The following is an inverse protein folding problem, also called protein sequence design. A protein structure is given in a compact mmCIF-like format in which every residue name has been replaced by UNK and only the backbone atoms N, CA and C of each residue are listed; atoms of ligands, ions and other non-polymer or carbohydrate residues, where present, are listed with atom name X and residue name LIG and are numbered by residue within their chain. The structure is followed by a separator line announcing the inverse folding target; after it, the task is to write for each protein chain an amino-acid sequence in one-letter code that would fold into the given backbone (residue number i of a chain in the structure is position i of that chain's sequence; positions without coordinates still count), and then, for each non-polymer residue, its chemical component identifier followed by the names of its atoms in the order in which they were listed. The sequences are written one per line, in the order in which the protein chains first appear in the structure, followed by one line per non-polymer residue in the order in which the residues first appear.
data_IF_056808668144
#
_entry.id   IF_056808668144
#
_cell.length_a   1.000
_cell.length_b   1.000
_cell.length_c   1.000
_cell.angle_alpha   90.00
_cell.angle_beta   90.00
_cell.angle_gamma   90.00
#
_symmetry.space_group_name_H-M   'P 1'
#
loop_
_entity.id
_entity.type
_entity.pdbx_description
1 polymer ?
#
# COMPACT_ATOMS: atom_id res chain seq x y z
N UNK A 1 -12.73 -5.25 19.84
CA UNK A 1 -12.16 -4.18 19.49
C UNK A 1 -12.93 -3.00 18.22
N UNK A 2 -12.15 -1.20 18.28
CA UNK A 2 -12.39 -0.26 17.74
C UNK A 2 -11.01 -0.54 16.85
N UNK A 3 -10.75 -0.54 15.13
CA UNK A 3 -9.72 -0.32 14.49
C UNK A 3 -10.24 0.91 13.64
N UNK A 4 -9.42 1.55 13.85
CA UNK A 4 -9.30 3.06 13.14
C UNK A 4 -8.21 2.87 12.30
N UNK A 5 -8.30 3.14 10.51
CA UNK A 5 -7.03 3.08 9.79
C UNK A 5 -6.43 4.38 9.99
N UNK A 6 -6.71 5.51 9.88
CA UNK A 6 -5.33 6.48 10.12
C UNK A 6 -4.56 6.36 11.40
N UNK A 7 -4.83 5.76 12.18
CA UNK A 7 -4.03 5.23 13.62
C UNK A 7 -3.29 3.94 13.32
N UNK A 8 -4.27 2.82 13.20
CA UNK A 8 -3.93 1.02 12.75
C UNK A 8 -3.03 0.85 11.53
N UNK A 9 -3.09 1.16 10.56
CA UNK A 9 -2.59 1.27 9.76
C UNK A 9 -0.82 1.09 9.66
N UNK A 10 -0.27 1.88 10.20
CA UNK A 10 1.14 1.74 10.44
C UNK A 10 1.45 0.74 11.09
N UNK A 11 1.16 0.29 12.44
CA UNK A 11 1.28 -0.36 13.39
C UNK A 11 1.22 -1.97 12.51
N UNK A 12 -0.08 -2.07 11.61
CA UNK A 12 -0.30 -3.51 11.27
C UNK A 12 0.78 -3.79 10.43
N UNK A 13 1.47 -2.29 9.09
CA UNK A 13 2.20 -2.68 8.05
C UNK A 13 3.51 -3.41 8.80
N UNK A 14 3.70 -2.30 10.24
CA UNK A 14 5.33 -3.01 11.27
C UNK A 14 5.23 -4.31 11.83
N UNK A 15 3.71 -4.88 11.71
CA UNK A 15 3.58 -6.13 12.13
C UNK A 15 4.00 -7.37 11.18
N UNK A 16 3.36 -7.06 10.17
CA UNK A 16 3.58 -7.64 8.75
C UNK A 16 5.01 -7.87 8.63
N UNK A 17 6.06 -6.98 8.81
CA UNK A 17 7.48 -7.26 8.09
C UNK A 17 7.84 -8.23 9.42
N UNK A 18 7.38 -8.15 10.81
CA UNK A 18 7.90 -9.29 11.41
C UNK A 18 7.97 -10.94 10.90
N UNK A 19 6.82 -11.21 9.62
CA UNK A 19 6.75 -12.05 9.55
C UNK A 19 6.99 -12.89 8.35
N UNK A 20 7.58 -11.37 7.28
CA UNK A 20 8.13 -11.62 6.17
C UNK A 20 9.09 -12.53 6.02
N UNK A 21 9.64 -13.32 5.11
CA UNK A 21 10.28 -14.10 4.98
C UNK A 21 11.61 -13.32 4.83
N UNK A 22 13.04 -13.49 5.07
CA UNK A 22 14.08 -12.23 4.74
C UNK A 22 13.95 -11.68 3.45
N UNK A 23 13.69 -12.70 2.15
CA UNK A 23 13.79 -12.41 1.18
C UNK A 23 11.88 -12.60 0.40
N UNK A 24 11.33 -11.54 0.96
CA UNK A 24 9.85 -11.66 0.01
C UNK A 24 9.87 -11.12 -0.92
N UNK A 25 9.13 -11.98 -1.73
CA UNK A 25 8.99 -11.52 -3.33
C UNK A 25 8.37 -10.20 -3.23
N UNK A 26 7.12 -10.11 -2.49
CA UNK A 26 6.16 -8.88 -2.71
C UNK A 26 5.66 -8.61 -1.07
N UNK A 27 5.01 -6.95 -1.27
CA UNK A 27 3.89 -6.67 0.35
C UNK A 27 3.26 -5.75 -1.05
N UNK A 28 1.80 -6.40 -0.31
CA UNK A 28 0.58 -5.02 -0.96
C UNK A 28 -0.30 -5.11 0.60
N UNK A 29 -0.49 -3.44 0.39
CA UNK A 29 -2.16 -2.86 1.31
C UNK A 29 -2.90 -2.35 0.10
N UNK A 30 -3.48 -2.81 0.23
CA UNK A 30 -4.82 -2.14 -0.68
C UNK A 30 -6.26 -1.50 0.56
N UNK A 31 -6.27 0.01 0.37
CA UNK A 31 -7.38 0.44 0.63
C UNK A 31 -8.62 1.15 0.11
N UNK A 32 -9.63 0.62 0.22
CA UNK A 32 -11.13 1.55 -0.35
C UNK A 32 -11.57 2.77 0.76
N UNK A 33 -11.00 3.12 1.51
CA UNK A 33 -11.05 4.41 2.53
C UNK A 33 -10.45 5.54 1.95
N UNK A 34 -11.50 6.30 1.74
CA UNK A 34 -10.70 7.98 1.22
C UNK A 34 -9.91 8.59 2.07
N UNK A 35 -9.12 9.57 1.84
CA UNK A 35 -8.46 10.03 2.74
C UNK A 35 -6.86 9.47 3.01
N UNK A 36 -6.85 8.27 2.69
CA UNK A 36 -5.44 7.56 3.09
C UNK A 36 -4.34 7.72 1.43
N UNK A 37 -3.74 8.33 1.07
CA UNK A 37 -3.22 8.80 -0.13
C UNK A 37 -1.74 7.98 -0.76
N UNK A 38 -1.65 7.77 -2.26
CA UNK A 38 -0.88 6.72 -2.19
C UNK A 38 0.80 6.98 -2.26
N UNK A 39 1.21 8.28 -1.83
CA UNK A 39 2.14 9.25 -1.22
C UNK A 39 2.50 8.42 -0.05
N UNK A 40 1.43 8.52 0.85
CA UNK A 40 1.34 8.32 2.54
C UNK A 40 1.84 6.61 2.46
N UNK A 41 1.01 6.01 2.17
CA UNK A 41 1.66 4.17 1.28
C UNK A 41 2.71 3.97 1.28
N UNK A 42 3.15 4.95 0.27
CA UNK A 42 4.25 4.56 -0.18
C UNK A 42 5.46 4.94 0.45
N UNK A 43 5.41 6.38 1.60
CA UNK A 43 6.30 6.59 2.42
C UNK A 43 6.16 5.66 4.11
N UNK A 44 5.08 4.80 4.39
CA UNK A 44 5.02 4.02 5.25
C UNK A 44 6.04 2.39 5.09
N UNK A 45 5.44 2.14 3.85
CA UNK A 45 6.11 0.90 3.16
C UNK A 45 7.62 1.12 3.18
N UNK A 46 7.75 2.29 2.40
CA UNK A 46 9.46 2.16 2.46
C UNK A 46 10.14 2.51 3.67
N UNK A 47 9.34 2.92 4.63
CA UNK A 47 10.17 3.00 6.40
C UNK A 47 10.42 1.83 6.84
N UNK A 48 9.69 0.92 6.47
CA UNK A 48 8.89 -0.12 7.20
C UNK A 48 10.33 -1.33 6.70
N UNK A 49 9.95 -1.62 5.18
CA UNK A 49 10.51 -2.25 4.41
C UNK A 49 11.97 -2.36 3.68
N UNK A 50 12.21 -0.57 3.48
CA UNK A 50 13.14 -0.38 2.50
C UNK A 50 12.98 -0.40 1.33
N UNK A 51 13.97 0.24 0.86
CA UNK A 51 14.01 -0.07 -0.87
C UNK A 51 15.62 -1.06 -1.25
N UNK A 52 16.61 -1.38 -0.09
CA UNK A 52 17.71 -1.61 -0.46
C UNK A 52 17.45 -3.39 -1.67
N UNK A 53 16.49 -3.79 -1.72
CA UNK A 53 16.35 -4.84 -2.59
C UNK A 53 15.03 -5.31 -3.27
N UNK A 54 14.60 -4.19 -3.26
CA UNK A 54 13.09 -3.54 -3.85
C UNK A 54 12.48 -2.56 -4.52
N UNK A 55 11.76 -2.28 -4.74
CA UNK A 55 10.94 -1.31 -5.16
C UNK A 55 9.52 -1.19 -4.26
N UNK A 56 9.08 0.25 -4.16
CA UNK A 56 8.04 0.98 -3.65
C UNK A 56 7.37 1.58 -5.09
N UNK A 57 6.41 0.85 -4.90
CA UNK A 57 4.96 1.59 -5.81
C UNK A 57 3.90 1.69 -4.89
N UNK A 58 3.24 3.27 -5.33
CA UNK A 58 1.68 3.30 -4.73
C UNK A 58 1.23 3.92 -5.71
N UNK A 59 -0.79 3.82 -5.62
CA UNK A 59 -1.54 4.66 -6.73
C UNK A 59 -2.49 4.75 -6.35
N UNK A 60 -3.61 5.40 -7.26
CA UNK A 60 -4.90 5.62 -6.85
C UNK A 60 -5.95 4.45 -6.83
N UNK A 61 -7.01 3.83 -6.06
CA UNK A 61 -7.32 2.33 -6.89
C UNK A 61 -8.86 3.55 -8.20
N UNK A 62 -9.18 3.41 -8.84
CA UNK A 62 -10.57 3.61 -9.40
C UNK A 62 -10.86 2.96 -10.33
N UNK A 63 -12.20 3.11 -10.63
CA UNK A 63 -13.68 2.31 -11.45
C UNK A 63 -13.73 3.19 -12.58
N UNK A 64 -13.55 2.41 -13.46
CA UNK A 64 -14.02 3.07 -15.09
C UNK A 64 -15.49 2.97 -14.84
N UNK A 65 -15.95 4.36 -15.03
CA UNK A 65 -17.25 5.00 -15.88
C UNK A 65 -18.11 4.96 -16.73
N UNK A 66 -18.27 4.12 -16.63
CA UNK A 66 -18.74 3.70 -18.26
C UNK A 66 -19.70 5.13 -19.05
N UNK A 67 -20.47 6.24 -18.42
CA UNK A 67 -21.60 7.13 -18.76
C UNK A 67 -21.12 8.58 -19.48
N UNK A 68 -19.66 8.68 -18.55
CA UNK A 68 -18.44 9.56 -19.02
C UNK A 68 -17.57 9.59 -19.24
N UNK A 69 -16.74 8.17 -19.46
CA UNK A 69 -15.38 7.97 -19.63
C UNK A 69 -14.22 8.61 -18.74
N UNK A 70 -14.59 8.98 -17.37
CA UNK A 70 -13.82 9.32 -16.37
C UNK A 70 -13.69 7.91 -15.41
N UNK A 71 -12.45 7.99 -13.98
CA UNK A 71 -12.21 7.12 -13.42
C UNK A 71 -13.01 7.23 -12.06
N UNK A 72 -13.61 7.08 -11.30
CA UNK A 72 -14.61 7.50 -10.05
C UNK A 72 -13.27 6.66 -8.76
N UNK A 73 -12.22 7.66 -8.63
CA UNK A 73 -11.48 7.01 -7.52
C UNK A 73 -11.87 6.35 -6.10
N UNK A 74 -11.56 5.30 -6.19
CA UNK A 74 -12.18 4.17 -4.78
C UNK A 74 -11.01 4.41 -3.82
N UNK A 75 -10.14 4.82 -3.79
CA UNK A 75 -9.15 4.48 -2.42
C UNK A 75 -7.73 4.76 -3.27
N UNK A 76 -6.63 3.74 -2.50
CA UNK A 76 -5.47 3.51 -2.81
C UNK A 76 -4.63 2.15 -2.52
N UNK A 77 -3.41 1.52 -3.25
CA UNK A 77 -2.78 0.52 -2.91
C UNK A 77 -1.55 1.15 -2.92
N UNK A 78 -0.22 0.17 -2.15
CA UNK A 78 1.02 0.32 -1.97
C UNK A 78 1.37 -1.10 -1.90
N UNK A 79 2.40 -1.14 -2.52
CA UNK A 79 2.87 -2.66 -3.29
C UNK A 79 4.89 -2.00 -3.32
N UNK A 80 5.33 -2.81 -2.28
CA UNK A 80 6.91 -3.39 -2.03
C UNK A 80 6.73 -4.84 -3.02
N UNK A 81 7.65 -4.79 -3.92
CA UNK A 81 8.39 -5.75 -4.79
C UNK A 81 9.81 -5.79 -5.04
N UNK A 82 10.37 -6.67 -5.19
CA UNK A 82 11.62 -7.53 -4.76
C UNK A 82 12.22 -7.16 -6.03
N UNK A 83 13.56 -6.63 -6.68
CA UNK A 83 13.77 -6.54 -7.86
C UNK A 83 14.72 -7.56 -8.35
N UNK A 84 14.21 -8.45 -9.81
CA UNK A 84 15.12 -8.96 -10.04
C UNK A 84 14.61 -10.46 -10.07
N UNK A 85 13.85 -11.08 -10.03
CA UNK A 85 13.56 -12.38 -10.37
C UNK A 85 14.23 -13.01 -11.25
#
# INVERSE_FOLDING_TARGET
EIWKIEESVYPLIQLCSQILTDNPLFFLINSYTTGLQPAVLSYMISTVLGTANGTVTASEIGLPVSSNGLVLPCGASGRYEATGI
#
